data_IF_121926300821
#
_entry.id   IF_121926300821
#
_cell.length_a   1.000
_cell.length_b   1.000
_cell.length_c   1.000
_cell.angle_alpha   90.00
_cell.angle_beta   90.00
_cell.angle_gamma   90.00
#
_symmetry.space_group_name_H-M   'P 1'
#
loop_
_entity.id
_entity.type
_entity.pdbx_description
1 polymer ?
#
# COMPACT_ATOMS: atom_id res chain seq x y z
N UNK A 1 -11.32 14.72 8.66
CA UNK A 1 -10.29 13.87 9.12
C UNK A 1 -11.12 13.11 10.13
N UNK A 2 -11.39 11.68 9.66
CA UNK A 2 -11.91 10.95 10.81
C UNK A 2 -11.77 9.60 11.44
N UNK A 3 -11.81 9.32 12.53
CA UNK A 3 -11.12 8.34 13.49
C UNK A 3 -9.96 8.19 13.93
N UNK A 4 -9.60 7.73 15.06
CA UNK A 4 -8.35 8.07 15.84
C UNK A 4 -7.04 7.87 15.68
N UNK A 5 -6.59 7.13 14.49
CA UNK A 5 -5.18 7.09 13.58
C UNK A 5 -4.86 8.02 13.21
N UNK A 6 -6.23 8.31 12.08
CA UNK A 6 -6.29 9.71 11.45
C UNK A 6 -5.92 11.02 11.36
N UNK A 7 -6.90 10.90 13.51
CA UNK A 7 -6.86 12.20 14.04
C UNK A 7 -5.33 12.35 14.65
N UNK A 8 -4.90 10.94 15.23
CA UNK A 8 -3.24 11.15 15.76
C UNK A 8 -2.05 11.56 14.69
N UNK A 9 -2.34 11.11 13.52
CA UNK A 9 -1.44 11.28 12.60
C UNK A 9 -1.22 13.01 11.81
N UNK A 10 -2.32 13.10 11.84
CA UNK A 10 -2.72 14.90 11.37
C UNK A 10 -2.33 16.06 12.67
N UNK A 11 -2.34 15.42 14.18
CA UNK A 11 -1.20 16.04 15.20
C UNK A 11 0.07 15.43 15.27
N UNK A 12 0.63 14.62 14.74
CA UNK A 12 1.78 14.40 14.64
C UNK A 12 2.56 15.33 13.58
N UNK A 13 1.89 15.09 11.97
CA UNK A 13 2.51 15.52 11.18
C UNK A 13 1.86 17.48 11.38
N UNK A 14 1.19 18.33 12.55
CA UNK A 14 1.30 19.78 12.85
C UNK A 14 0.03 20.14 11.80
N UNK A 15 -1.04 19.44 11.55
CA UNK A 15 -2.06 19.94 10.14
C UNK A 15 -2.63 21.21 11.37
N UNK A 16 -2.97 22.01 10.72
CA UNK A 16 -3.86 23.44 10.60
C UNK A 16 -5.23 22.96 11.21
N UNK A 17 -5.35 22.82 12.34
CA UNK A 17 -6.45 22.15 12.78
C UNK A 17 -7.59 23.50 13.32
N UNK A 18 -8.95 23.32 13.03
CA UNK A 18 -9.85 24.28 13.16
C UNK A 18 -10.88 23.96 14.51
N UNK A 19 -11.27 22.47 14.33
CA UNK A 19 -11.37 21.96 16.00
C UNK A 19 -11.37 20.74 15.70
N UNK A 20 -11.57 20.51 16.78
CA UNK A 20 -11.74 18.73 17.53
C UNK A 20 -13.67 18.55 17.39
N UNK A 21 -13.80 17.35 16.64
CA UNK A 21 -15.37 17.07 17.04
C UNK A 21 -15.73 15.75 17.23
N UNK A 22 -16.12 15.35 18.67
CA UNK A 22 -15.63 14.56 19.97
C UNK A 22 -17.52 13.67 20.16
N UNK A 23 -17.73 12.61 20.11
CA UNK A 23 -18.93 11.92 20.28
C UNK A 23 -18.82 11.93 22.07
N UNK A 24 -20.20 12.24 22.65
CA UNK A 24 -19.44 12.49 23.96
C UNK A 24 -19.66 11.23 24.90
N UNK A 25 -20.45 9.99 24.43
CA UNK A 25 -20.64 8.36 24.54
C UNK A 25 -19.06 7.89 24.85
N UNK A 26 -18.18 8.23 23.79
CA UNK A 26 -16.45 7.83 23.50
C UNK A 26 -15.76 8.90 23.93
N UNK A 27 -15.92 10.11 24.68
CA UNK A 27 -14.98 10.99 25.19
C UNK A 27 -14.31 10.53 25.92
N UNK A 28 -14.25 9.76 26.94
CA UNK A 28 -13.42 9.15 28.11
C UNK A 28 -12.20 7.93 27.47
N UNK A 29 -12.78 7.22 26.36
CA UNK A 29 -12.00 6.60 25.60
C UNK A 29 -10.64 7.15 24.66
N UNK A 30 -11.10 8.59 24.26
CA UNK A 30 -10.58 9.30 24.12
C UNK A 30 -9.75 10.70 24.49
N UNK A 31 -9.95 10.06 25.35
CA UNK A 31 -9.19 11.33 26.98
C UNK A 31 -8.14 12.28 26.47
N UNK A 32 -6.95 11.46 26.08
CA UNK A 32 -5.65 11.46 25.38
C UNK A 32 -5.20 12.55 24.31
N UNK A 33 -6.30 12.08 23.39
CA UNK A 33 -6.52 13.05 22.33
C UNK A 33 -7.29 14.36 22.33
N UNK A 34 -8.07 14.17 23.33
CA UNK A 34 -9.33 15.93 23.78
C UNK A 34 -8.04 16.19 24.39
N UNK A 35 -7.23 15.80 25.35
CA UNK A 35 -6.42 16.94 26.24
C UNK A 35 -4.98 17.50 25.21
N UNK A 36 -4.67 16.94 24.23
CA UNK A 36 -3.98 16.69 23.15
C UNK A 36 -4.17 18.48 22.15
N UNK A 37 -5.25 18.59 21.75
CA UNK A 37 -5.99 18.93 21.27
C UNK A 37 -6.35 20.61 22.17
N UNK A 38 -6.52 19.83 23.53
CA UNK A 38 -7.05 21.32 24.24
C UNK A 38 -5.24 22.15 25.02
N UNK A 39 -4.59 21.26 24.75
CA UNK A 39 -3.14 21.81 24.78
C UNK A 39 -2.77 22.43 23.68
N UNK A 40 -3.03 21.97 22.54
CA UNK A 40 -2.48 23.03 21.03
C UNK A 40 -3.82 24.01 21.26
N UNK A 41 -4.60 24.59 21.85
CA UNK A 41 -5.72 24.98 22.06
C UNK A 41 -6.92 25.07 20.42
N UNK A 42 -7.23 24.00 20.12
CA UNK A 42 -8.05 23.45 19.41
C UNK A 42 -9.44 23.47 20.14
N UNK A 43 -10.05 23.98 19.39
CA UNK A 43 -11.46 24.07 19.63
C UNK A 43 -11.97 22.69 20.22
N UNK A 44 -12.69 22.02 21.26
CA UNK A 44 -13.19 20.36 21.00
C UNK A 44 -14.58 20.62 21.22
N UNK A 45 -15.21 20.32 20.11
CA UNK A 45 -16.83 20.39 20.35
C UNK A 45 -17.38 18.65 20.13
N UNK A 46 -18.34 18.82 21.14
CA UNK A 46 -19.45 17.91 21.54
C UNK A 46 -20.51 17.39 20.24
N UNK A 47 -20.65 16.33 19.68
CA UNK A 47 -21.53 16.49 18.71
C UNK A 47 -22.06 14.93 18.64
N UNK A 48 -23.29 14.84 18.04
CA UNK A 48 -24.01 13.41 18.10
C UNK A 48 -23.11 12.70 16.62
N UNK A 49 -23.20 11.06 16.57
CA UNK A 49 -22.69 10.58 15.57
C UNK A 49 -23.01 10.63 14.26
N UNK A 50 -24.05 10.72 13.87
CA UNK A 50 -24.79 10.82 12.53
C UNK A 50 -24.19 12.59 12.44
N UNK A 51 -23.98 13.45 12.87
CA UNK A 51 -22.88 14.67 12.59
C UNK A 51 -21.46 14.34 11.49
N UNK A 52 -20.46 13.49 12.55
CA UNK A 52 -19.82 12.30 12.21
C UNK A 52 -19.53 12.11 10.78
N UNK A 53 -20.59 11.39 10.74
CA UNK A 53 -20.58 10.50 9.53
C UNK A 53 -21.00 11.42 8.76
N UNK A 54 -22.17 11.93 8.86
CA UNK A 54 -22.32 13.25 7.63
C UNK A 54 -20.98 14.31 7.34
N UNK A 55 -20.27 14.52 7.94
CA UNK A 55 -19.00 15.73 7.91
C UNK A 55 -17.72 14.43 7.39
N UNK A 56 -17.71 13.11 7.75
CA UNK A 56 -17.07 11.89 7.24
C UNK A 56 -17.23 11.56 5.67
N UNK A 57 -18.64 11.52 5.28
CA UNK A 57 -18.96 11.07 4.30
C UNK A 57 -19.01 8.99 4.48
N UNK A 58 -18.75 8.83 5.45
CA UNK A 58 -18.25 6.97 5.80
C UNK A 58 -18.97 7.01 7.38
N UNK A 59 -19.29 5.37 7.48
CA UNK A 59 -19.31 4.97 8.64
C UNK A 59 -17.99 4.52 9.57
N UNK A 60 -17.91 4.39 10.70
CA UNK A 60 -16.80 4.26 11.19
C UNK A 60 -15.44 5.15 11.25
N UNK A 61 -16.35 6.53 11.86
CA UNK A 61 -15.11 7.29 12.83
C UNK A 61 -15.04 7.57 13.80
N UNK A 62 -15.34 6.62 14.22
CA UNK A 62 -14.73 5.75 15.90
C UNK A 62 -15.18 6.89 16.92
N UNK A 63 -16.15 7.79 16.71
CA UNK A 63 -16.11 8.69 17.87
C UNK A 63 -15.38 9.87 17.78
N UNK A 64 -14.80 9.99 16.61
CA UNK A 64 -13.67 11.50 16.16
C UNK A 64 -13.58 11.84 15.06
N UNK A 65 -13.46 13.26 14.78
CA UNK A 65 -13.17 13.28 13.64
C UNK A 65 -12.17 15.05 14.24
N UNK A 66 -11.04 15.20 13.19
CA UNK A 66 -10.82 16.53 13.16
C UNK A 66 -11.07 17.58 11.48
N UNK A 67 -11.48 18.48 12.05
CA UNK A 67 -11.63 19.64 11.17
C UNK A 67 -10.23 20.21 11.00
N UNK A 68 -9.65 20.34 9.64
CA UNK A 68 -8.36 20.84 9.09
C UNK A 68 -8.36 21.56 8.22
N UNK A 69 -7.39 22.86 8.03
CA UNK A 69 -7.29 23.71 6.88
C UNK A 69 -7.19 22.26 5.59
N UNK A 70 -7.29 23.17 4.71
CA UNK A 70 -7.39 22.38 2.93
C UNK A 70 -5.91 21.74 2.90
N UNK A 71 -5.68 20.57 2.44
CA UNK A 71 -4.36 20.12 1.98
C UNK A 71 -3.79 20.83 1.27
N UNK A 72 -1.89 21.30 1.32
CA UNK A 72 -1.52 21.70 -0.13
C UNK A 72 -1.07 20.47 -1.00
N UNK A 73 -1.00 20.85 -1.99
CA UNK A 73 -0.89 19.73 -3.25
C UNK A 73 1.04 20.32 -3.24
N UNK A 74 1.40 19.07 -3.58
CA UNK A 74 3.24 19.14 -3.99
C UNK A 74 3.23 19.29 -5.26
N UNK A 75 4.16 19.78 -6.17
CA UNK A 75 4.88 19.53 -7.37
C UNK A 75 5.58 18.22 -7.61
N UNK A 76 5.76 17.74 -9.01
CA UNK A 76 6.98 16.65 -9.25
C UNK A 76 8.05 17.37 -8.87
N UNK A 77 8.29 18.85 -8.94
CA UNK A 77 10.07 19.13 -8.97
C UNK A 77 10.47 19.02 -7.57
N UNK A 78 9.08 19.19 -6.30
CA UNK A 78 9.04 19.10 -5.57
C UNK A 78 9.35 17.62 -5.08
N UNK A 79 8.74 16.86 -5.38
CA UNK A 79 9.42 15.35 -5.16
C UNK A 79 10.39 14.92 -5.28
N UNK A 80 11.26 15.36 -6.55
CA UNK A 80 12.33 15.18 -7.30
C UNK A 80 13.46 15.98 -6.18
N UNK A 81 13.44 17.22 -6.02
CA UNK A 81 14.46 18.15 -4.42
C UNK A 81 14.26 16.83 -3.45
N UNK A 82 13.61 16.37 -2.73
CA UNK A 82 13.28 15.56 -1.54
C UNK A 82 14.29 14.67 -1.51
N UNK A 83 14.22 13.84 -3.12
CA UNK A 83 15.20 12.83 -3.08
C UNK A 83 16.41 13.20 -3.21
N UNK A 84 16.61 14.24 -3.95
CA UNK A 84 17.87 14.85 -3.73
C UNK A 84 18.82 15.28 -2.48
N UNK A 85 17.90 15.61 -1.56
CA UNK A 85 17.84 16.56 -0.51
C UNK A 85 18.07 15.27 0.62
N UNK A 86 17.84 14.37 0.34
CA UNK A 86 17.99 13.09 1.57
C UNK A 86 19.37 12.34 0.47
N UNK A 87 20.08 12.34 -0.82
CA UNK A 87 20.84 12.05 -1.11
C UNK A 87 20.51 10.60 -1.73
N UNK A 88 19.13 10.45 -2.13
CA UNK A 88 18.64 8.82 -2.42
C UNK A 88 18.17 9.72 -3.87
N UNK A 89 18.66 8.21 -4.87
CA UNK A 89 17.91 7.68 -6.10
C UNK A 89 16.43 8.14 -6.06
N UNK A 90 15.51 8.94 -7.06
CA UNK A 90 14.14 9.10 -6.76
C UNK A 90 13.40 8.03 -6.90
N UNK A 91 12.66 7.55 -6.40
CA UNK A 91 11.34 6.55 -5.96
C UNK A 91 10.52 7.32 -6.29
N UNK A 92 9.75 6.80 -7.24
CA UNK A 92 8.25 7.90 -7.24
C UNK A 92 7.15 6.38 -7.70
N UNK A 93 5.97 7.01 -7.22
CA UNK A 93 4.73 5.91 -7.55
C UNK A 93 3.47 7.02 -8.44
N UNK A 94 3.84 6.07 -9.29
CA UNK A 94 2.59 6.97 -10.53
C UNK A 94 0.75 6.29 -10.48
N UNK A 95 0.29 6.66 -10.32
CA UNK A 95 -1.09 5.88 -10.22
C UNK A 95 -2.29 6.75 -11.34
N UNK A 96 -2.62 5.63 -12.57
CA UNK A 96 -3.30 5.93 -13.62
C UNK A 96 -4.58 5.80 -13.56
N UNK A 97 -5.23 6.72 -12.93
CA UNK A 97 -6.73 6.52 -13.13
C UNK A 97 -7.24 5.67 -12.00
N UNK A 98 -6.33 5.35 -10.76
CA UNK A 98 -7.15 5.02 -9.68
C UNK A 98 -8.45 5.50 -9.37
N UNK A 99 -9.53 4.43 -9.25
CA UNK A 99 -10.51 5.18 -8.93
C UNK A 99 -11.54 4.64 -7.47
N UNK A 100 -10.72 3.70 -7.06
CA UNK A 100 -11.34 3.31 -5.15
C UNK A 100 -10.40 4.04 -4.08
N UNK A 101 -11.36 4.77 -3.45
CA UNK A 101 -10.68 5.45 -2.46
C UNK A 101 -9.74 4.17 -1.62
N UNK A 102 -10.30 3.19 -1.76
CA UNK A 102 -9.52 2.17 -0.18
C UNK A 102 -8.39 1.80 -1.24
N UNK A 103 -8.59 1.65 -2.37
CA UNK A 103 -7.30 0.87 -3.38
C UNK A 103 -6.24 2.41 -3.50
N UNK A 104 -6.68 3.47 -3.44
CA UNK A 104 -5.78 5.02 -3.11
C UNK A 104 -5.10 5.05 -2.05
N UNK A 105 -5.82 4.66 -0.76
CA UNK A 105 -5.47 4.70 0.72
C UNK A 105 -4.74 3.48 1.06
N UNK A 106 -4.54 2.15 0.69
CA UNK A 106 -4.08 1.19 0.86
C UNK A 106 -2.50 1.78 -0.38
N UNK A 107 -2.12 1.67 -1.87
CA UNK A 107 -1.07 2.55 -2.06
C UNK A 107 -0.37 3.39 -1.65
N UNK A 108 -0.96 4.53 -1.10
CA UNK A 108 -0.36 5.74 0.15
C UNK A 108 -0.08 5.20 0.71
N UNK A 109 -0.11 4.22 1.79
CA UNK A 109 0.22 3.53 2.82
C UNK A 109 1.48 2.61 2.46
N UNK A 110 1.73 1.85 1.69
CA UNK A 110 2.79 0.80 1.54
C UNK A 110 3.86 1.87 0.39
N UNK A 111 3.43 2.67 -0.16
CA UNK A 111 4.56 3.92 -0.97
C UNK A 111 5.18 4.29 0.45
N UNK A 112 4.56 5.33 1.32
CA UNK A 112 5.27 5.45 2.64
C UNK A 112 6.19 4.53 3.25
N UNK A 113 5.89 3.53 3.88
CA UNK A 113 6.70 2.24 4.07
C UNK A 113 7.42 1.98 3.46
N UNK A 114 7.75 2.02 1.92
CA UNK A 114 8.86 1.51 1.26
C UNK A 114 9.45 2.97 0.82
N UNK A 115 9.44 3.75 1.38
CA UNK A 115 10.32 5.20 1.25
C UNK A 115 9.75 5.84 -0.08
N UNK A 116 8.65 5.49 -0.66
CA UNK A 116 8.11 6.82 -1.93
C UNK A 116 8.82 8.12 -1.63
N UNK A 117 9.20 8.77 -2.48
CA UNK A 117 9.51 10.12 -2.14
C UNK A 117 7.80 10.78 -2.63
N UNK A 118 7.49 10.41 -3.21
CA UNK A 118 6.08 11.03 -4.03
C UNK A 118 4.91 10.14 -4.80
N UNK A 119 3.78 10.41 -4.73
CA UNK A 119 2.89 10.09 -5.84
C UNK A 119 2.75 10.90 -6.61
N UNK A 120 2.46 10.74 -7.92
CA UNK A 120 2.05 11.20 -8.92
C UNK A 120 0.45 10.97 -9.39
N UNK A 121 -0.38 11.50 -9.30
CA UNK A 121 -1.88 11.05 -10.47
C UNK A 121 -2.07 12.39 -10.66
N UNK A 122 -3.65 11.90 -11.84
CA UNK A 122 -4.10 12.93 -12.66
C UNK A 122 -4.95 13.71 -11.91
N UNK A 123 -5.00 15.01 -11.97
CA UNK A 123 -5.98 15.70 -11.13
C UNK A 123 -7.54 15.72 -11.47
N UNK A 124 -8.08 15.18 -12.35
CA UNK A 124 -8.81 14.32 -12.57
C UNK A 124 -9.12 12.92 -13.34
N UNK A 125 -10.14 12.42 -12.98
CA UNK A 125 -10.25 10.90 -13.22
C UNK A 125 -9.04 10.06 -12.28
N UNK A 126 -9.36 10.57 -11.04
CA UNK A 126 -8.98 10.02 -9.77
C UNK A 126 -9.51 9.61 -8.73
N UNK A 127 -9.60 8.68 -8.10
CA UNK A 127 -10.10 8.86 -6.97
C UNK A 127 -9.99 10.12 -6.20
N UNK A 128 -11.13 10.66 -5.84
CA UNK A 128 -10.63 11.98 -4.61
C UNK A 128 -9.93 11.26 -3.28
N UNK A 129 -9.26 11.98 -2.87
CA UNK A 129 -8.33 12.10 -1.53
C UNK A 129 -9.65 12.08 -0.32
N UNK A 130 -10.85 11.46 -0.49
CA UNK A 130 -12.06 11.46 0.28
C UNK A 130 -11.19 11.07 1.85
N UNK A 131 -12.09 11.17 2.83
CA UNK A 131 -11.93 11.09 4.37
C UNK A 131 -11.69 9.55 4.25
N UNK A 132 -12.35 8.49 3.39
CA UNK A 132 -11.86 7.04 3.37
C UNK A 132 -10.63 6.76 3.07
N UNK A 133 -10.58 7.18 2.00
CA UNK A 133 -8.85 7.39 1.47
C UNK A 133 -7.88 7.32 2.92
N UNK A 134 -8.27 9.09 3.34
CA UNK A 134 -6.79 9.17 4.06
C UNK A 134 -7.23 8.03 5.55
N UNK A 135 -8.85 7.50 5.96
CA UNK A 135 -8.25 6.88 6.74
C UNK A 135 -7.80 5.29 6.35
N UNK A 136 -7.92 4.74 5.08
CA UNK A 136 -7.34 3.54 4.57
C UNK A 136 -5.53 4.42 4.62
N UNK A 137 -5.31 5.20 4.57
CA UNK A 137 -3.90 5.50 4.16
C UNK A 137 -3.32 5.31 5.45
N UNK A 138 -4.36 4.72 6.94
CA UNK A 138 -3.58 5.09 8.10
C UNK A 138 -2.25 6.46 8.66
N UNK A 139 -2.40 7.63 8.00
CA UNK A 139 -2.05 8.78 8.19
C UNK A 139 -0.68 8.66 6.94
N UNK A 140 -0.71 7.78 6.21
CA UNK A 140 0.59 7.95 5.05
C UNK A 140 0.65 9.39 4.26
N UNK A 141 -0.99 9.65 4.10
CA UNK A 141 -0.87 11.42 3.30
C UNK A 141 -0.01 12.56 3.98
N UNK A 142 0.08 11.99 5.29
CA UNK A 142 0.95 13.69 5.81
C UNK A 142 1.91 13.44 5.65
N UNK A 143 2.84 11.78 5.62
CA UNK A 143 4.23 12.00 4.95
C UNK A 143 4.55 12.35 3.88
N UNK A 144 3.83 11.95 2.93
CA UNK A 144 4.05 11.50 1.62
C UNK A 144 3.39 13.17 0.89
N UNK A 145 4.55 13.27 -0.39
CA UNK A 145 4.19 14.40 -1.08
C UNK A 145 3.33 13.61 -2.46
N UNK A 146 2.45 14.48 -2.50
CA UNK A 146 1.15 14.28 -3.14
C UNK A 146 1.05 15.33 -4.44
N UNK A 147 1.34 14.50 -5.56
CA UNK A 147 1.83 15.70 -6.63
C UNK A 147 0.52 15.26 -7.76
N UNK A 148 -1.00 15.72 -7.77
CA UNK A 148 -1.59 15.98 -9.15
C UNK A 148 -1.24 16.76 -10.44
N UNK A 149 -1.70 16.03 -11.29
CA UNK A 149 -0.73 16.90 -12.79
C UNK A 149 -2.28 16.66 -13.77
N UNK A 150 -1.95 17.50 -14.33
CA UNK A 150 -2.91 17.84 -15.68
C UNK A 150 -2.31 16.84 -16.51
N UNK A 151 -1.48 17.06 -16.75
CA UNK A 151 -1.14 15.77 -18.05
C UNK A 151 0.36 15.00 -17.86
N UNK A 152 -0.72 13.83 -17.27
CA UNK A 152 0.28 12.67 -16.99
C UNK A 152 1.23 11.84 -18.05
N UNK A 153 0.86 12.24 -19.51
CA UNK A 153 2.05 11.71 -20.18
C UNK A 153 2.88 12.77 -20.50
N UNK A 154 2.73 14.00 -20.59
CA UNK A 154 3.65 14.97 -20.53
C UNK A 154 4.99 14.91 -18.95
N UNK A 155 3.63 14.80 -18.37
CA UNK A 155 4.85 14.40 -16.64
C UNK A 155 5.62 13.41 -16.76
N UNK A 156 5.36 12.22 -17.45
CA UNK A 156 6.18 10.85 -17.37
C UNK A 156 7.40 10.90 -18.47
N UNK A 157 6.89 11.98 -19.59
CA UNK A 157 8.11 12.39 -20.27
C UNK A 157 9.40 12.93 -19.45
N UNK A 158 8.72 14.03 -18.88
CA UNK A 158 9.93 14.90 -17.79
C UNK A 158 10.77 14.18 -17.35
N UNK A 159 9.96 13.18 -16.61
CA UNK A 159 10.86 11.83 -15.53
C UNK A 159 11.25 11.51 -16.34
N UNK A 160 11.49 10.64 -17.64
CA UNK A 160 11.98 9.96 -18.34
C UNK A 160 13.21 10.75 -19.08
N UNK A 161 13.05 12.38 -19.04
CA UNK A 161 14.23 13.47 -19.58
C UNK A 161 15.33 13.76 -18.52
N UNK A 162 14.16 13.32 -17.22
CA UNK A 162 15.79 13.06 -15.58
C UNK A 162 15.94 12.21 -15.32
N UNK A 163 16.28 11.28 -16.56
CA UNK A 163 16.79 9.99 -15.99
C UNK A 163 16.19 8.61 -15.29
N UNK A 164 14.72 8.92 -14.98
CA UNK A 164 13.81 7.85 -13.94
C UNK A 164 13.40 7.07 -15.22
N UNK A 165 13.95 5.55 -14.85
CA UNK A 165 13.37 4.35 -15.41
C UNK A 165 11.61 4.57 -15.05
N UNK A 166 11.01 4.38 -15.64
CA UNK A 166 9.21 3.82 -15.89
C UNK A 166 9.08 2.75 -16.26
N UNK A 167 8.72 1.85 -14.86
CA UNK A 167 7.92 0.81 -15.27
C UNK A 167 6.90 0.49 -14.45
N UNK A 168 5.73 -0.28 -15.37
CA UNK A 168 4.27 -0.43 -15.12
C UNK A 168 3.64 -1.63 -14.55
N UNK A 169 3.19 -1.65 -14.16
CA UNK A 169 2.73 -3.00 -13.54
C UNK A 169 1.25 -3.57 -14.74
N UNK A 170 1.84 -5.28 -15.88
CA UNK A 170 0.87 -5.43 -16.25
C UNK A 170 0.97 -6.79 -15.71
N UNK A 171 -0.47 -7.15 -15.98
CA UNK A 171 -0.50 -8.69 -16.16
C UNK A 171 0.05 -9.41 -17.24
N UNK A 172 -0.21 -9.01 -18.39
CA UNK A 172 -0.43 -9.44 -19.53
C UNK A 172 1.34 -9.03 -19.79
N UNK A 173 2.29 -8.92 -19.04
CA UNK A 173 3.66 -8.32 -19.54
C UNK A 173 4.53 -10.07 -19.82
N UNK A 174 5.23 -9.54 -20.32
CA UNK A 174 6.53 -10.87 -20.69
C UNK A 174 7.45 -11.03 -19.69
N UNK A 175 8.18 -10.25 -18.33
CA UNK A 175 8.75 -10.07 -17.93
C UNK A 175 7.99 -10.40 -15.80
N UNK A 176 8.33 -11.05 -15.31
CA UNK A 176 8.07 -11.29 -13.86
C UNK A 176 8.85 -10.22 -13.26
N UNK A 177 8.30 -9.76 -12.08
CA UNK A 177 8.54 -8.53 -11.54
C UNK A 177 10.48 -9.01 -10.70
N UNK A 178 10.44 -9.95 -10.30
CA UNK A 178 11.76 -10.33 -9.93
C UNK A 178 12.41 -10.66 -10.90
N UNK A 179 12.37 -10.18 -11.63
CA UNK A 179 13.31 -10.15 -13.34
C UNK A 179 13.56 -8.78 -13.96
N UNK A 180 13.10 -7.76 -13.10
CA UNK A 180 12.78 -6.36 -13.09
C UNK A 180 14.29 -6.19 -12.23
N UNK A 181 14.78 -4.78 -12.82
CA UNK A 181 15.74 -4.38 -11.88
C UNK A 181 14.82 -3.02 -11.45
N UNK A 182 14.41 -2.87 -10.31
CA UNK A 182 14.06 -1.71 -9.54
C UNK A 182 15.25 -0.48 -8.97
N UNK A 183 16.31 -1.14 -9.04
CA UNK A 183 17.23 -0.01 -8.48
C UNK A 183 17.33 1.27 -8.98
N UNK A 184 17.92 2.32 -8.60
CA UNK A 184 18.27 3.67 -9.02
C UNK A 184 17.26 4.61 -9.01
N UNK A 185 17.19 5.70 -10.39
CA UNK A 185 15.62 6.34 -10.33
C UNK A 185 14.60 5.75 -10.91
N UNK A 186 13.47 5.45 -10.07
CA UNK A 186 12.47 4.37 -10.87
C UNK A 186 11.21 5.54 -10.60
N UNK A 187 10.25 5.58 -11.50
CA UNK A 187 8.86 6.08 -11.38
C UNK A 187 8.21 4.61 -11.47
N UNK A 188 7.65 4.07 -10.49
CA UNK A 188 6.44 2.42 -10.75
C UNK A 188 4.99 3.03 -11.09
N UNK A 189 4.53 2.75 -12.45
CA UNK A 189 3.19 2.90 -12.79
C UNK A 189 2.03 1.78 -12.00
N UNK A 190 1.12 2.20 -11.27
CA UNK A 190 0.14 1.44 -11.30
C UNK A 190 -1.60 1.88 -11.87
N UNK A 191 -1.89 1.14 -12.90
CA UNK A 191 -3.30 1.82 -13.35
C UNK A 191 -4.29 1.21 -12.53
N UNK A 192 -5.77 1.72 -13.57
CA UNK A 192 -6.97 1.36 -13.09
C UNK A 192 -7.28 0.06 -12.63
N UNK A 193 -8.32 -0.62 -12.02
CA UNK A 193 -8.24 -2.05 -11.29
C UNK A 193 -9.20 -2.73 -12.55
N UNK A 194 -9.92 -2.07 -13.02
CA UNK A 194 -10.70 -2.93 -14.29
C UNK A 194 -9.78 -2.74 -15.80
N UNK A 195 -9.38 -2.10 -15.94
CA UNK A 195 -8.52 -1.61 -17.58
C UNK A 195 -7.06 -1.37 -17.68
N UNK A 196 -6.43 -1.63 -16.19
CA UNK A 196 -5.19 -1.47 -16.14
C UNK A 196 -4.53 0.42 -16.68
N UNK A 197 -2.99 0.18 -16.95
CA UNK A 197 -2.83 1.19 -17.12
C UNK A 197 -3.25 1.70 -18.60
N UNK A 198 -3.15 3.23 -18.75
CA UNK A 198 -3.85 3.31 -20.11
C UNK A 198 -2.96 3.45 -21.12
N UNK A 199 -3.83 3.31 -22.24
CA UNK A 199 -2.70 3.51 -23.92
C UNK A 199 -2.00 5.06 -23.39
N UNK A 200 -1.84 5.87 -23.56
CA UNK A 200 -0.95 7.12 -23.21
C UNK A 200 -0.15 6.86 -21.88
N UNK A 201 0.17 6.50 -21.59
CA UNK A 201 0.84 5.69 -20.03
C UNK A 201 1.42 4.67 -20.43
N UNK A 202 0.86 3.14 -20.89
CA UNK A 202 1.57 2.88 -21.28
C UNK A 202 2.80 2.54 -22.16
N UNK A 203 2.56 3.47 -23.28
CA UNK A 203 3.24 4.15 -24.71
C UNK A 203 4.68 4.47 -24.04
N UNK A 204 4.81 5.26 -23.04
CA UNK A 204 5.59 6.02 -22.14
C UNK A 204 7.03 5.46 -21.47
N UNK A 205 6.54 3.98 -20.81
CA UNK A 205 6.72 3.04 -20.06
C UNK A 205 8.02 2.61 -20.54
N UNK A 206 9.28 2.40 -20.08
CA UNK A 206 10.29 1.62 -20.92
C UNK A 206 10.28 0.08 -20.60
N UNK A 207 9.04 0.15 -19.85
CA UNK A 207 9.03 -1.49 -19.54
C UNK A 207 7.65 -1.93 -18.62
N UNK A 208 7.14 -2.95 -18.99
CA UNK A 208 5.80 -3.33 -17.76
C UNK A 208 6.76 -4.70 -17.23
N UNK A 209 5.86 -5.02 -16.33
CA UNK A 209 6.26 -6.27 -15.34
C UNK A 209 4.76 -7.04 -14.76
N UNK A 210 4.63 -8.29 -14.83
CA UNK A 210 3.97 -9.17 -14.18
C UNK A 210 4.18 -9.78 -12.91
N UNK A 211 2.81 -9.97 -11.97
CA UNK A 211 2.89 -11.09 -10.88
C UNK A 211 2.57 -12.21 -11.15
N UNK A 212 3.44 -13.52 -11.47
CA UNK A 212 3.06 -14.85 -11.96
C UNK A 212 1.99 -15.03 -10.94
N UNK A 213 0.78 -15.78 -11.22
CA UNK A 213 -0.09 -16.15 -11.03
C UNK A 213 -0.29 -17.88 -11.18
N UNK A 214 -0.49 -18.35 -9.79
CA UNK A 214 -0.34 -19.57 -9.64
C UNK A 214 -1.64 -20.64 -9.70
N UNK A 215 -2.38 -19.49 -9.76
CA UNK A 215 -3.96 -19.98 -8.81
C UNK A 215 -4.67 -19.75 -10.62
N UNK A 216 -6.02 -20.10 -10.47
CA UNK A 216 -7.06 -20.10 -11.58
C UNK A 216 -7.39 -18.37 -11.53
N UNK A 217 -7.14 -17.77 -11.16
CA UNK A 217 -7.38 -16.38 -11.53
C UNK A 217 -6.59 -15.80 -12.17
N UNK A 218 -6.93 -14.72 -13.17
CA UNK A 218 -5.96 -13.94 -14.05
C UNK A 218 -4.85 -12.88 -13.45
N UNK A 219 -5.54 -12.00 -12.19
CA UNK A 219 -5.09 -11.24 -11.73
C UNK A 219 -4.95 -10.96 -10.29
N UNK A 220 -4.43 -9.53 -9.91
CA UNK A 220 -4.53 -9.20 -8.46
C UNK A 220 -5.19 -8.15 -8.36
N UNK A 221 -6.01 -7.49 -7.50
CA UNK A 221 -6.11 -6.51 -7.18
C UNK A 221 -4.81 -5.00 -7.33
N UNK A 222 -5.77 -4.15 -7.84
CA UNK A 222 -4.24 -3.34 -8.47
C UNK A 222 -3.04 -2.49 -7.12
N UNK A 223 -4.01 -2.16 -5.78
CA UNK A 223 -3.45 -1.97 -4.95
C UNK A 223 -2.39 -3.21 -4.26
N UNK A 224 -2.89 -4.23 -4.03
CA UNK A 224 -2.04 -5.13 -4.09
C UNK A 224 -0.68 -5.39 -4.74
N UNK A 225 -1.33 -5.94 -6.18
CA UNK A 225 -0.58 -5.29 -7.02
C UNK A 225 0.68 -4.86 -6.89
N UNK A 226 0.61 -3.50 -6.52
CA UNK A 226 1.48 -2.29 -6.80
C UNK A 226 2.24 -2.12 -5.38
N UNK A 227 1.41 -2.69 -4.43
CA UNK A 227 1.71 -2.86 -3.34
C UNK A 227 3.31 -4.07 -2.98
N UNK A 228 2.77 -4.77 -3.83
CA UNK A 228 3.96 -6.10 -4.00
C UNK A 228 5.58 -5.62 -4.23
N UNK A 229 5.15 -5.17 -6.01
CA UNK A 229 5.80 -4.21 -6.63
C UNK A 229 7.16 -3.17 -5.91
N UNK A 230 6.23 -2.75 -5.20
CA UNK A 230 6.74 -1.37 -4.41
C UNK A 230 7.55 -2.10 -3.41
N UNK A 231 7.18 -3.51 -2.65
CA UNK A 231 8.40 -4.02 -1.24
C UNK A 231 9.40 -4.56 -2.12
N UNK A 232 8.96 -5.38 -3.11
CA UNK A 232 9.73 -5.68 -4.35
C UNK A 232 11.36 -4.62 -4.29
N UNK A 233 10.79 -3.30 -5.05
CA UNK A 233 11.54 -2.18 -4.99
C UNK A 233 12.16 -1.50 -3.91
N UNK A 234 11.95 -1.44 -3.34
CA UNK A 234 12.24 -1.15 -1.62
C UNK A 234 13.83 -2.06 -0.97
N UNK A 235 13.11 -3.50 -1.12
CA UNK A 235 13.86 -4.64 -0.97
C UNK A 235 15.34 -4.74 -1.78
N UNK A 236 15.22 -4.66 -3.42
CA UNK A 236 16.07 -4.21 -4.25
C UNK A 236 17.34 -3.16 -3.70
N UNK A 237 16.48 -2.07 -3.28
CA UNK A 237 17.36 -0.50 -2.48
C UNK A 237 18.38 -0.78 -1.71
N UNK A 238 18.27 -1.83 -0.86
CA UNK A 238 18.55 -1.94 0.12
C UNK A 238 18.02 -0.90 1.47
N UNK A 239 18.08 -1.37 2.45
CA UNK A 239 17.91 -0.77 3.85
C UNK A 239 18.63 1.01 3.54
N UNK A 240 18.02 2.08 3.34
CA UNK A 240 18.80 3.42 2.89
C UNK A 240 19.87 3.19 3.80
N UNK A 241 20.71 3.35 3.27
CA UNK A 241 22.25 3.97 4.21
C UNK A 241 23.30 2.89 4.16
N UNK A 242 23.89 3.34 2.72
CA UNK A 242 25.26 3.17 2.34
C UNK A 242 25.50 3.57 0.75
N UNK A 243 25.98 5.06 0.64
CA UNK A 243 26.76 4.77 -0.23
C UNK A 243 27.92 3.97 -0.81
N UNK A 244 27.88 3.24 -1.65
CA UNK A 244 28.69 2.72 -2.15
C UNK A 244 29.28 3.22 -3.57
N UNK A 245 30.40 3.87 -3.06
CA UNK A 245 31.24 4.92 -4.32
C UNK A 245 32.01 3.92 -5.19
N UNK A 246 32.28 3.61 -6.34
CA UNK A 246 32.79 2.89 -7.24
C UNK A 246 33.90 1.88 -6.70
N UNK A 247 34.19 0.88 -6.39
CA UNK A 247 35.32 -0.07 -6.23
C UNK A 247 35.66 -0.35 -7.52
N UNK A 248 37.15 0.52 -7.82
CA UNK A 248 37.59 0.03 -8.42
C UNK A 248 38.93 -0.94 -7.74
N UNK A 249 38.68 -2.07 -7.88
CA UNK A 249 40.20 -2.87 -7.12
C UNK A 249 39.77 -4.07 -8.16
N UNK A 250 40.26 -4.20 -9.74
CA UNK A 250 40.91 -5.52 -9.85
C UNK A 250 41.66 -5.94 -9.78
N UNK A 251 41.79 -7.10 -8.87
CA UNK A 251 43.24 -8.11 -9.39
C UNK A 251 42.88 -9.58 -8.04
N UNK A 252 42.50 -10.37 -8.87
CA UNK A 252 43.21 -12.14 -8.73
C UNK A 252 42.68 -12.65 -7.08
N UNK A 253 42.41 -13.68 -7.08
CA UNK A 253 42.79 -15.01 -6.28
C UNK A 253 41.17 -16.04 -6.88
N UNK A 254 41.81 -17.37 -7.25
CA UNK A 254 41.43 -18.37 -7.94
C UNK A 254 39.98 -19.09 -7.23
N UNK A 255 39.02 -19.50 -7.91
CA UNK A 255 37.97 -20.12 -7.54
C UNK A 255 37.73 -21.67 -6.49
N UNK A 256 37.35 -22.01 -6.19
CA UNK A 256 37.13 -23.15 -5.55
C UNK A 256 35.29 -23.36 -4.98
N UNK A 257 34.95 -24.14 -6.16
CA UNK A 257 32.96 -24.75 -6.37
C UNK A 257 32.84 -25.35 -5.06
N UNK A 258 31.96 -25.10 -3.87
CA UNK A 258 30.74 -25.63 -2.97
C UNK A 258 29.65 -26.15 -3.42
N UNK A 259 29.00 -26.85 -3.46
CA UNK A 259 27.63 -27.15 -3.54
C UNK A 259 26.85 -27.23 -2.43
N UNK A 260 25.63 -27.13 -1.97
CA UNK A 260 24.94 -27.47 -0.99
C UNK A 260 24.69 -28.43 -0.10
N UNK A 261 24.80 -28.59 1.19
CA UNK A 261 24.63 -30.02 1.43
C UNK A 261 22.83 -30.56 1.31
N UNK A 262 22.54 -31.49 0.95
CA UNK A 262 21.33 -32.19 1.14
C UNK A 262 21.43 -33.03 2.26
N UNK A 263 20.57 -33.20 3.35
CA UNK A 263 20.71 -34.74 4.25
C UNK A 263 18.99 -34.54 4.92
N UNK A 264 18.85 -35.69 3.92
CA UNK A 264 17.64 -36.52 4.96
C UNK A 264 18.15 -37.20 6.24
N UNK A 265 17.77 -37.69 7.11
CA UNK A 265 18.19 -38.91 7.66
C UNK A 265 16.77 -39.16 8.72
N UNK A 266 16.77 -40.65 8.20
CA UNK A 266 15.86 -41.68 8.87
C UNK A 266 16.12 -42.48 9.75
N UNK A 267 15.48 -42.62 11.27
CA UNK A 267 15.81 -43.31 12.40
C UNK A 267 14.60 -44.10 12.22
N UNK A 268 15.05 -45.68 11.65
CA UNK A 268 14.74 -46.66 12.21
C UNK A 268 15.01 -47.71 13.37
N UNK A 269 14.77 -47.53 14.41
CA UNK A 269 14.57 -48.68 15.29
C UNK A 269 13.23 -49.93 15.46
N UNK A 270 14.00 -51.07 15.65
CA UNK A 270 13.39 -52.28 15.19
C UNK A 270 11.90 -53.14 15.96
N UNK A 271 11.15 -53.76 15.67
CA UNK A 271 9.74 -54.53 16.33
C UNK A 271 10.30 -55.16 17.28
N UNK A 272 9.44 -56.28 18.16
CA UNK A 272 7.95 -56.54 17.63
C UNK A 272 7.27 -57.35 18.90
N UNK A 273 5.82 -57.24 18.49
CA UNK A 273 4.48 -57.79 18.45
C UNK A 273 2.91 -57.73 18.12
N UNK A 274 2.51 -58.54 17.42
CA UNK A 274 1.27 -58.19 16.91
C UNK A 274 0.48 -59.57 18.02
N UNK A 275 -0.96 -59.19 18.69
CA UNK A 275 -1.95 -60.02 17.27
C UNK A 275 -3.27 -59.25 17.40
N UNK A 276 -3.43 -59.53 16.21
CA UNK A 276 -5.02 -59.40 15.42
C UNK A 276 -6.19 -59.42 16.56
N UNK A 277 -6.83 -58.41 16.18
CA UNK A 277 -8.34 -58.64 16.64
C UNK A 277 -9.29 -57.34 15.37
N UNK A 278 -9.90 -58.63 14.81
CA UNK A 278 -10.79 -57.73 13.50
C UNK A 278 -12.33 -57.60 14.75
N UNK A 279 -12.88 -56.67 14.39
CA UNK A 279 -14.26 -56.32 14.05
C UNK A 279 -14.95 -54.88 13.54
N UNK A 280 -16.15 -55.44 12.05
CA UNK A 280 -16.64 -54.40 11.56
C UNK A 280 -18.01 -53.73 12.29
N UNK A 281 -17.75 -52.06 12.14
CA UNK A 281 -18.79 -51.91 12.68
C UNK A 281 -19.26 -50.47 11.91
N UNK A 282 -20.30 -50.26 11.27
CA UNK A 282 -21.04 -49.68 10.50
C UNK A 282 -21.58 -48.43 10.47
N UNK A 283 -21.42 -46.89 9.19
CA UNK A 283 -22.16 -46.23 8.99
C UNK A 283 -23.25 -46.02 9.40
N UNK A 284 -23.96 -45.07 10.24
CA UNK A 284 -25.72 -44.63 10.09
C UNK A 284 -25.29 -43.78 9.45
N UNK A 285 -26.50 -44.00 8.09
CA UNK A 285 -27.04 -42.75 6.95
C UNK A 285 -28.03 -41.94 8.14
N UNK A 286 -28.05 -40.91 7.39
CA UNK A 286 -29.27 -40.04 8.24
C UNK A 286 -29.68 -39.18 7.03
N UNK A 287 -30.69 -39.87 6.87
CA UNK A 287 -32.22 -38.91 5.55
C UNK A 287 -32.84 -38.37 5.92
N UNK A 288 -33.20 -37.31 5.34
CA UNK A 288 -34.00 -36.20 5.50
C UNK A 288 -35.28 -36.10 5.90
N UNK A 289 -35.45 -34.33 7.01
CA UNK A 289 -37.07 -34.97 7.61
C UNK A 289 -37.31 -33.49 6.84
N UNK A 290 -38.86 -33.82 6.30
CA UNK A 290 -40.09 -32.88 5.82
C UNK A 290 -40.90 -32.32 7.00
N UNK A 291 -40.96 -31.27 7.35
CA UNK A 291 -42.22 -30.76 8.20
C UNK A 291 -42.49 -29.12 8.36
N UNK A 292 -43.37 -28.63 7.70
CA UNK A 292 -44.73 -28.11 8.00
C UNK A 292 -44.37 -26.21 8.08
N UNK A 293 -44.59 -25.51 7.65
CA UNK A 293 -45.44 -24.19 7.85
C UNK A 293 -46.89 -24.40 8.05
N UNK A 294 -47.51 -23.60 8.83
CA UNK A 294 -48.68 -23.14 8.73
C UNK A 294 -48.45 -21.43 8.40
N UNK A 295 -48.96 -20.45 7.94
CA UNK A 295 -50.34 -19.54 7.78
C UNK A 295 -50.41 -18.84 8.80
N UNK A 296 -49.87 -17.27 8.40
CA UNK A 296 -50.52 -16.17 8.42
C UNK A 296 -50.02 -15.15 8.78
#
# INVERSE_FOLDING_TARGET
>A
MAGRRPVEEAFAARRAAVRLLVVPERRSALEALVLHATTLRIPVVEVEGGTLTSVAGFDGHQGIALVVAAREWSTVDQVLARARERGEPPFLLVLDQLEDPQNLGTLLRTAEACGVHGVIFPSRRSAPLTPAAIKASAGATEHLLLAPVDDLGGTLADLSSNGLRLIGADESAALAYREADFRGPLALAVGNEARGLSRAVRRRLDGTVRLPMRGRIASLNAAVAGSVLLFEAAAQRGPSGAADGPSDADEGSEATHRAPPSTYEKAIVDDPATPALSTSVEDPKIAPDEGLLPDR
#
